data_IF_239845547699
#
_entry.id   IF_239845547699
#
_cell.length_a   1.000
_cell.length_b   1.000
_cell.length_c   1.000
_cell.angle_alpha   90.00
_cell.angle_beta   90.00
_cell.angle_gamma   90.00
#
_symmetry.space_group_name_H-M   'P 1'
#
loop_
_entity.id
_entity.type
_entity.pdbx_description
1 polymer ?
#
# COMPACT_ATOMS: atom_id res chain seq x y z
N UNK A 1 0.34 -2.03 16.28
CA UNK A 1 -0.68 -2.12 15.25
C UNK A 1 -0.25 -2.61 13.92
N UNK A 2 -1.38 -3.29 13.27
CA UNK A 2 -0.88 -3.60 11.67
C UNK A 2 -1.28 -2.61 10.67
N UNK A 3 -0.74 -2.24 9.92
CA UNK A 3 -0.95 -1.67 8.93
C UNK A 3 -0.64 -2.26 7.44
N UNK A 4 -1.44 -2.12 6.31
CA UNK A 4 -1.53 -2.96 5.08
C UNK A 4 -0.91 -1.47 3.99
N UNK A 5 0.31 -1.58 3.76
CA UNK A 5 1.11 -0.61 2.83
C UNK A 5 1.32 -1.29 1.66
N UNK A 6 0.34 -0.56 0.41
CA UNK A 6 -0.17 -0.81 -0.92
C UNK A 6 0.98 -0.08 -1.85
N UNK A 7 1.59 -0.58 -3.07
CA UNK A 7 2.47 0.78 -4.24
C UNK A 7 1.49 0.67 -5.08
N UNK A 8 0.83 2.16 -5.37
CA UNK A 8 0.26 2.34 -6.54
C UNK A 8 0.83 2.99 -7.73
N UNK A 9 1.97 3.67 -7.91
CA UNK A 9 3.00 4.03 -8.76
C UNK A 9 4.35 3.33 -8.97
N UNK A 10 4.89 3.93 -10.45
CA UNK A 10 6.04 3.13 -10.70
C UNK A 10 7.41 3.91 -10.11
N UNK A 11 8.62 3.77 -11.03
CA UNK A 11 9.89 3.93 -9.82
C UNK A 11 10.62 5.07 -11.09
N UNK A 12 9.74 4.64 -11.96
CA UNK A 12 10.51 6.21 -13.48
C UNK A 12 10.63 7.53 -12.78
N UNK A 13 12.36 7.69 -12.84
CA UNK A 13 13.05 8.83 -12.51
C UNK A 13 12.55 9.58 -10.62
N UNK A 14 12.05 8.67 -10.04
CA UNK A 14 12.65 8.82 -8.84
C UNK A 14 14.22 9.03 -7.58
N UNK A 15 14.05 9.51 -6.85
CA UNK A 15 15.33 10.06 -6.26
C UNK A 15 15.71 8.54 -5.24
N UNK A 16 17.03 8.45 -5.47
CA UNK A 16 17.57 6.99 -5.19
C UNK A 16 17.07 6.42 -3.59
N UNK A 17 16.86 7.50 -2.65
CA UNK A 17 16.62 7.08 -1.60
C UNK A 17 15.43 6.75 -1.32
N UNK A 18 14.16 7.14 -2.05
CA UNK A 18 12.76 6.56 -2.22
C UNK A 18 12.90 5.76 -2.71
N UNK A 19 13.58 5.09 -3.58
CA UNK A 19 13.65 3.73 -4.11
C UNK A 19 14.19 2.47 -3.52
N UNK A 20 15.02 2.70 -2.46
CA UNK A 20 16.02 2.45 -1.42
C UNK A 20 14.44 2.21 -0.27
N UNK A 21 14.37 3.07 0.09
CA UNK A 21 12.87 2.93 1.16
C UNK A 21 11.81 1.98 0.63
N UNK A 22 11.53 1.92 -0.70
CA UNK A 22 10.73 1.08 -1.02
C UNK A 22 10.93 -0.37 -1.33
N UNK A 23 12.12 -0.80 -1.15
CA UNK A 23 13.09 -1.97 -1.65
C UNK A 23 12.87 -2.41 -0.44
N UNK A 24 13.61 -2.05 0.47
CA UNK A 24 13.65 -1.89 1.79
C UNK A 24 12.38 -2.60 2.62
N UNK A 25 10.97 -2.15 2.23
CA UNK A 25 9.99 -2.33 2.28
C UNK A 25 9.64 -3.71 1.35
N UNK A 26 10.31 -4.25 0.67
CA UNK A 26 9.47 -5.54 -0.15
C UNK A 26 8.27 -4.79 -1.38
N UNK A 27 8.21 -3.57 -1.66
CA UNK A 27 7.85 -2.93 -2.36
C UNK A 27 8.25 -2.77 -3.76
N UNK A 28 8.45 -3.35 -4.36
CA UNK A 28 9.18 -3.58 -5.53
C UNK A 28 8.23 -3.25 -6.81
N UNK A 29 7.17 -3.97 -7.21
CA UNK A 29 6.35 -3.93 -7.77
C UNK A 29 5.01 -2.89 -7.79
N UNK A 30 4.12 -2.67 -8.93
CA UNK A 30 2.57 -1.70 -8.64
C UNK A 30 1.69 -2.97 -7.78
N UNK A 31 0.89 -2.67 -7.48
CA UNK A 31 -0.12 -3.15 -6.10
C UNK A 31 0.76 -4.41 -6.17
N UNK A 32 1.95 -4.44 -5.07
CA UNK A 32 2.27 -5.07 -4.52
C UNK A 32 1.74 -4.36 -2.85
N UNK A 33 1.23 -5.82 -1.68
CA UNK A 33 0.87 -4.96 -0.65
C UNK A 33 1.63 -5.67 0.30
N UNK A 34 2.18 -5.24 1.26
CA UNK A 34 2.81 -5.87 2.55
C UNK A 34 2.16 -5.34 4.08
N UNK A 35 2.43 -5.98 4.40
CA UNK A 35 2.02 -5.87 5.83
C UNK A 35 2.62 -5.84 7.21
N UNK A 36 2.92 -4.45 7.33
CA UNK A 36 4.18 -4.44 8.54
C UNK A 36 3.41 -3.96 9.57
N UNK A 37 4.08 -3.88 10.98
CA UNK A 37 3.66 -3.56 12.65
C UNK A 37 4.53 -1.76 12.51
N UNK A 38 3.24 -1.22 12.70
CA UNK A 38 3.77 0.17 13.42
C UNK A 38 4.37 0.36 14.35
N UNK A 39 5.46 1.01 13.33
CA UNK A 39 6.76 1.07 14.95
C UNK A 39 7.16 2.57 14.19
N UNK A 40 7.86 3.41 15.18
CA UNK A 40 8.42 4.62 14.65
C UNK A 40 9.18 5.12 14.02
N UNK A 41 10.22 3.97 13.38
CA UNK A 41 11.18 3.60 12.41
C UNK A 41 9.80 3.54 11.10
N UNK A 42 9.18 2.62 11.04
CA UNK A 42 8.55 2.21 9.76
C UNK A 42 7.32 3.80 9.77
N UNK A 43 6.77 4.14 10.55
CA UNK A 43 6.10 5.50 10.18
C UNK A 43 6.83 6.35 9.68
N UNK A 44 7.95 6.65 9.94
CA UNK A 44 9.10 7.53 9.38
C UNK A 44 9.62 7.33 8.17
N UNK A 45 9.49 5.63 7.26
CA UNK A 45 9.92 5.26 6.14
C UNK A 45 8.52 5.88 5.41
N UNK A 46 7.34 5.21 6.26
CA UNK A 46 6.21 5.26 5.58
C UNK A 46 5.84 7.10 5.14
N UNK A 47 6.34 7.73 5.66
CA UNK A 47 6.11 9.12 5.60
C UNK A 47 6.88 9.82 4.38
N UNK A 48 8.21 9.06 4.61
CA UNK A 48 8.96 9.41 3.37
C UNK A 48 8.60 9.02 1.96
N UNK A 49 8.16 8.16 1.85
CA UNK A 49 7.55 7.22 0.31
C UNK A 49 5.48 7.64 -0.31
N UNK A 50 4.98 8.55 0.85
CA UNK A 50 3.89 9.23 1.11
C UNK A 50 3.06 8.92 -0.72
N UNK A 51 3.97 9.69 -1.18
CA UNK A 51 3.75 10.29 -2.45
C UNK A 51 3.69 8.47 -3.46
N UNK A 52 4.12 7.69 -3.17
CA UNK A 52 4.30 6.25 -4.08
C UNK A 52 3.24 5.26 -3.68
N UNK A 53 2.99 5.51 -2.40
CA UNK A 53 2.73 4.00 -1.47
C UNK A 53 0.97 4.68 -1.34
N UNK A 54 0.24 4.21 -1.02
CA UNK A 54 -1.07 4.26 0.06
C UNK A 54 -1.16 3.25 1.49
N UNK A 55 -1.51 3.85 2.42
CA UNK A 55 -1.25 2.74 3.73
C UNK A 55 -2.47 2.84 4.57
N UNK A 56 -3.05 2.31 5.62
CA UNK A 56 -3.87 2.14 6.47
C UNK A 56 -4.13 0.56 7.35
N UNK A 57 -4.68 1.17 8.71
CA UNK A 57 -5.43 0.08 9.59
C UNK A 57 -5.83 -0.98 9.04
N UNK A 58 -5.27 -2.46 8.88
CA UNK A 58 -5.70 -3.62 8.23
C UNK A 58 -6.78 -4.18 9.19
N UNK A 59 -7.90 -4.56 9.00
CA UNK A 59 -8.74 -5.37 9.84
C UNK A 59 -8.61 -6.39 10.17
N UNK A 60 -8.64 -7.79 10.95
CA UNK A 60 -8.33 -9.54 11.13
C UNK A 60 -9.34 -10.03 9.65
N UNK A 61 -10.76 -8.97 9.73
CA UNK A 61 -11.47 -9.80 8.15
C UNK A 61 -10.97 -9.92 7.00
N UNK A 62 -10.44 -8.60 6.76
CA UNK A 62 -9.68 -8.39 5.29
C UNK A 62 -7.88 -9.19 5.29
N UNK A 63 -7.23 -9.32 6.35
CA UNK A 63 -6.20 -10.13 6.83
C UNK A 63 -6.23 -11.73 6.41
N UNK A 64 -7.84 -11.86 6.81
CA UNK A 64 -8.27 -13.43 5.88
C UNK A 64 -8.23 -13.36 5.02
N UNK A 65 -9.12 -12.72 4.28
CA UNK A 65 -9.38 -12.57 2.86
C UNK A 65 -8.43 -12.17 1.71
N UNK A 66 -7.33 -11.62 2.06
CA UNK A 66 -5.48 -11.12 1.44
C UNK A 66 -5.42 -12.67 1.84
N UNK A 67 -5.04 -13.64 2.55
CA UNK A 67 -4.37 -14.48 3.12
C UNK A 67 -5.08 -15.68 2.04
N UNK A 68 -6.07 -15.99 1.95
CA UNK A 68 -6.57 -16.75 1.02
C UNK A 68 -6.85 -16.54 -0.23
N UNK A 69 -6.77 -14.90 -1.33
CA UNK A 69 -6.98 -14.99 -2.09
C UNK A 69 -5.25 -14.75 -2.82
N UNK A 70 -4.33 -14.12 -2.25
CA UNK A 70 -3.50 -13.96 -2.77
C UNK A 70 -2.05 -15.20 -2.41
N UNK A 71 -1.00 -15.50 -2.94
CA UNK A 71 -0.46 -16.52 -2.94
C UNK A 71 0.97 -15.97 -1.96
N UNK A 72 0.77 -14.84 -1.39
CA UNK A 72 2.11 -14.69 -0.63
C UNK A 72 1.84 -14.96 0.89
N UNK A 73 3.19 -15.45 1.50
CA UNK A 73 3.11 -16.01 2.46
C UNK A 73 3.41 -15.25 3.68
N UNK A 74 2.73 -14.83 4.90
CA UNK A 74 3.37 -14.62 5.75
C UNK A 74 4.57 -14.05 6.17
N UNK A 75 4.86 -12.87 5.93
CA UNK A 75 6.47 -11.95 5.89
C UNK A 75 7.41 -12.13 4.55
N UNK A 76 6.51 -12.19 3.14
CA UNK A 76 6.19 -11.79 2.27
C UNK A 76 5.32 -10.74 1.58
N UNK A 77 5.54 -10.24 0.37
CA UNK A 77 4.48 -9.41 -0.33
C UNK A 77 3.51 -10.22 -1.21
N UNK A 78 2.26 -9.36 -0.45
CA UNK A 78 0.91 -9.87 -1.56
C UNK A 78 1.12 -9.47 -2.89
N UNK A 79 0.99 -10.22 -4.22
CA UNK A 79 0.52 -9.19 -5.56
C UNK A 79 -0.93 -8.98 -4.87
N UNK A 80 -1.40 -7.66 -5.45
CA UNK A 80 -3.02 -7.55 -5.80
C UNK A 80 -2.69 -7.91 -7.27
N UNK A 81 -4.43 -7.31 -7.55
CA UNK A 81 -4.96 -7.53 -8.69
C UNK A 81 -5.27 -5.51 -8.95
N UNK A 82 -5.11 -5.14 -9.96
CA UNK A 82 -5.71 -3.98 -10.42
C UNK A 82 -7.09 -3.50 -9.51
N UNK A 83 -7.42 -2.63 -8.73
CA UNK A 83 -8.38 -2.50 -7.97
C UNK A 83 -9.34 -2.16 -9.04
N UNK A 84 -10.68 -2.64 -8.76
CA UNK A 84 -12.20 -2.50 -9.80
C UNK A 84 -12.71 -1.51 -9.60
N UNK A 85 -12.90 -0.57 -10.32
CA UNK A 85 -13.79 0.56 -10.23
C UNK A 85 -12.68 2.35 -10.28
N UNK A 86 -11.85 1.64 -10.20
CA UNK A 86 -10.21 2.83 -10.59
C UNK A 86 -9.53 2.61 -9.04
N UNK A 87 -8.88 3.76 -8.65
CA UNK A 87 -8.20 4.48 -7.60
C UNK A 87 -8.57 5.98 -7.27
N UNK A 88 -9.97 6.30 -7.04
CA UNK A 88 -10.62 7.72 -6.55
C UNK A 88 -10.40 8.34 -7.48
N UNK A 89 -11.02 9.57 -7.55
CA UNK A 89 -11.52 11.07 -9.11
C UNK A 89 -10.31 11.39 -8.99
N UNK A 90 -9.08 11.81 -8.53
CA UNK A 90 -7.70 12.24 -8.76
C UNK A 90 -7.14 11.64 -9.34
N UNK A 91 -6.95 10.64 -9.31
CA UNK A 91 -5.96 9.29 -9.95
C UNK A 91 -5.29 9.68 -8.79
N UNK A 92 -3.62 8.68 -9.32
CA UNK A 92 -2.53 8.17 -8.84
C UNK A 92 -1.91 9.00 -8.34
N UNK A 93 -1.78 10.54 -8.04
CA UNK A 93 -0.86 11.62 -8.47
C UNK A 93 -1.61 12.62 -7.48
N UNK A 94 -2.24 11.87 -6.93
CA UNK A 94 -3.23 12.92 -5.51
C UNK A 94 -3.19 12.24 -4.02
N UNK A 95 -3.04 13.20 -3.43
CA UNK A 95 -3.54 12.83 -1.31
C UNK A 95 -4.68 12.59 -1.82
N UNK A 96 -4.85 11.29 -0.57
CA UNK A 96 -6.11 11.14 -0.40
C UNK A 96 -7.34 11.81 0.25
N UNK A 97 -6.66 12.48 0.76
CA UNK A 97 -7.33 13.93 1.28
C UNK A 97 -7.79 14.65 0.57
N UNK A 98 -7.79 14.35 -0.75
CA UNK A 98 -7.97 15.42 -1.77
C UNK A 98 -8.76 14.73 -2.92
N UNK A 99 -9.45 13.55 -2.45
CA UNK A 99 -9.85 12.33 -3.02
C UNK A 99 -9.01 11.77 -4.27
N UNK A 100 -7.84 11.63 -4.11
CA UNK A 100 -7.02 11.04 -4.86
C UNK A 100 -6.59 9.52 -4.49
N UNK A 101 -5.04 8.72 -4.45
CA UNK A 101 -5.34 7.92 -4.02
C UNK A 101 -4.01 7.09 -3.19
N UNK A 102 -2.88 8.45 -2.63
CA UNK A 102 -2.13 8.63 -2.10
C UNK A 102 -2.20 8.35 -0.61
N UNK A 103 -0.79 8.39 -0.02
CA UNK A 103 -0.71 8.56 1.27
C UNK A 103 -2.03 7.90 2.68
N UNK A 104 -2.50 8.06 3.66
CA UNK A 104 -2.60 7.23 4.65
C UNK A 104 -4.43 7.51 4.71
N UNK A 105 -5.11 6.19 5.07
CA UNK A 105 -6.07 6.27 4.27
C UNK A 105 -7.34 5.66 5.48
N UNK A 106 -6.32 5.22 6.92
CA UNK A 106 -7.25 4.53 7.92
C UNK A 106 -7.79 3.32 7.40
N UNK A 107 -9.08 3.01 7.84
CA UNK A 107 -9.60 1.62 7.60
C UNK A 107 -10.05 1.89 6.73
N UNK A 108 -10.49 2.97 5.38
CA UNK A 108 -10.99 2.72 4.16
C UNK A 108 -9.60 1.70 3.58
N UNK A 109 -8.85 1.41 3.75
CA UNK A 109 -7.92 0.79 2.74
C UNK A 109 -8.25 -0.93 2.62
N UNK A 110 -8.68 -1.02 3.53
CA UNK A 110 -9.86 -2.27 3.57
C UNK A 110 -10.82 -2.44 2.37
N UNK A 111 -11.27 -1.64 2.22
CA UNK A 111 -12.61 -1.76 0.86
C UNK A 111 -11.49 -1.69 -0.14
N UNK A 112 -10.54 -0.88 -0.13
CA UNK A 112 -9.51 -0.98 -1.40
C UNK A 112 -8.99 -2.25 -1.50
N UNK A 113 -8.26 -2.90 -0.58
CA UNK A 113 -7.84 -4.30 -0.77
C UNK A 113 -8.94 -5.55 -0.97
N UNK A 114 -10.64 -5.40 -0.81
CA UNK A 114 -11.13 -5.64 -1.10
C UNK A 114 -11.51 -5.43 -3.01
N UNK A 115 -11.46 -4.84 -3.18
CA UNK A 115 -11.50 -4.35 -4.90
C UNK A 115 -10.24 -4.70 -5.34
N UNK A 116 -9.67 -5.35 -4.92
CA UNK A 116 -8.06 -5.47 -5.91
C UNK A 116 -7.88 -6.86 -5.43
N UNK A 117 -8.09 -7.59 -4.89
CA UNK A 117 -8.89 -9.37 -4.66
C UNK A 117 -9.58 -9.78 -5.53
#
# INVERSE_FOLDING_TARGET
>A
MKVAVIRLRGTTGIQKDVALALKLLNLDHINNCVIVEETPTIQGMLSKVKDYITWGEISPETLKALSGASSGKAGRTFRLKPARGGLGRRGIKAPFSRSGALGYRKDSINELIMKMI
#
